data_IF_604928243962
#
_entry.id   IF_604928243962
#
_cell.length_a   1.000
_cell.length_b   1.000
_cell.length_c   1.000
_cell.angle_alpha   90.00
_cell.angle_beta   90.00
_cell.angle_gamma   90.00
#
_symmetry.space_group_name_H-M   'P 1'
#
loop_
_entity.id
_entity.type
_entity.pdbx_description
1 polymer ?
#
# COMPACT_ATOMS: atom_id res chain seq x y z
N UNK A 1 64.21 -38.46 40.06
CA UNK A 1 64.18 -37.94 38.78
C UNK A 1 62.24 -37.75 38.48
N UNK A 2 61.62 -37.20 38.76
CA UNK A 2 60.22 -37.03 38.02
C UNK A 2 59.89 -35.88 37.00
N UNK A 3 58.88 -36.78 36.18
CA UNK A 3 58.65 -36.57 34.86
C UNK A 3 57.48 -35.80 34.99
N UNK A 4 57.78 -34.57 35.11
CA UNK A 4 56.04 -33.53 35.49
C UNK A 4 55.64 -33.99 33.63
N UNK A 5 54.61 -34.76 33.37
CA UNK A 5 53.71 -34.76 32.02
C UNK A 5 52.78 -33.53 32.01
N UNK A 6 52.74 -32.71 31.24
CA UNK A 6 51.76 -31.36 30.66
C UNK A 6 50.78 -31.80 29.80
N UNK A 7 50.06 -31.52 29.99
CA UNK A 7 48.46 -32.06 29.32
C UNK A 7 48.25 -30.57 28.77
N UNK A 8 47.96 -30.02 27.52
CA UNK A 8 47.31 -29.15 27.01
C UNK A 8 46.40 -29.17 26.40
N UNK A 9 45.29 -29.07 27.02
CA UNK A 9 44.08 -28.68 26.90
C UNK A 9 43.63 -27.63 26.00
N UNK A 10 43.49 -28.30 24.63
CA UNK A 10 42.80 -27.38 23.29
C UNK A 10 41.30 -27.26 23.86
N UNK A 11 41.34 -25.51 24.20
CA UNK A 11 39.82 -25.04 24.20
C UNK A 11 39.08 -24.74 22.81
N UNK A 12 38.11 -25.63 22.29
CA UNK A 12 37.80 -25.51 21.02
C UNK A 12 36.59 -24.37 20.99
N UNK A 13 36.79 -23.09 20.81
CA UNK A 13 35.92 -22.16 20.87
C UNK A 13 34.56 -22.31 19.49
N UNK A 14 33.67 -23.12 19.89
CA UNK A 14 32.55 -23.21 18.87
C UNK A 14 31.70 -21.52 18.47
N UNK A 15 32.15 -20.73 17.28
CA UNK A 15 31.58 -20.00 16.98
C UNK A 15 30.18 -19.88 16.36
N UNK A 16 29.09 -19.67 17.03
CA UNK A 16 27.55 -19.92 16.41
C UNK A 16 26.94 -18.95 15.93
N UNK A 17 27.57 -19.17 14.50
CA UNK A 17 27.03 -18.59 13.60
C UNK A 17 25.25 -18.28 13.74
N UNK A 18 24.55 -17.28 13.97
CA UNK A 18 22.91 -17.14 14.15
C UNK A 18 22.84 -16.53 12.48
N UNK A 19 22.34 -17.55 11.58
CA UNK A 19 21.84 -17.11 10.64
C UNK A 19 20.78 -16.26 11.26
N UNK A 20 20.59 -15.06 10.70
CA UNK A 20 18.98 -14.55 10.57
C UNK A 20 18.56 -14.92 9.42
N UNK A 21 17.72 -15.72 9.64
CA UNK A 21 16.55 -16.30 9.11
C UNK A 21 15.31 -14.82 8.66
N UNK A 22 15.62 -14.56 7.32
CA UNK A 22 14.33 -13.51 7.03
C UNK A 22 13.60 -14.13 7.25
N UNK A 23 12.13 -13.64 7.93
CA UNK A 23 10.82 -13.89 7.96
C UNK A 23 10.18 -14.08 7.14
N UNK A 24 9.08 -15.13 6.82
CA UNK A 24 9.20 -15.47 5.12
C UNK A 24 7.89 -14.00 5.27
N UNK A 25 8.25 -13.44 3.96
CA UNK A 25 7.65 -12.79 3.14
C UNK A 25 5.65 -13.15 2.56
N UNK A 26 4.98 -12.27 2.90
CA UNK A 26 3.78 -12.61 2.78
C UNK A 26 3.34 -12.06 0.93
N UNK A 27 2.39 -12.49 0.67
CA UNK A 27 1.63 -12.30 -0.42
C UNK A 27 2.02 -10.27 -0.59
N UNK A 28 2.38 -10.30 -1.77
CA UNK A 28 2.35 -9.03 -2.26
C UNK A 28 2.00 -8.89 -3.75
N UNK A 29 1.64 -7.60 -4.00
CA UNK A 29 0.89 -6.64 -4.82
C UNK A 29 1.32 -5.40 -5.16
N UNK A 30 1.29 -4.71 -6.48
CA UNK A 30 1.69 -3.79 -7.09
C UNK A 30 0.72 -3.05 -8.20
N UNK A 31 0.50 -2.08 -8.21
CA UNK A 31 0.33 -0.83 -9.09
C UNK A 31 0.42 -0.04 -9.46
N UNK A 32 0.84 -0.20 -10.97
CA UNK A 32 1.49 1.04 -11.52
C UNK A 32 0.46 2.03 -11.84
N UNK A 33 0.60 3.51 -11.41
CA UNK A 33 -0.52 4.77 -11.57
C UNK A 33 0.12 5.31 -13.04
N UNK A 34 -0.98 5.25 -13.93
CA UNK A 34 -0.67 5.70 -14.95
C UNK A 34 -1.90 7.27 -14.91
N UNK A 35 -1.78 8.37 -15.07
CA UNK A 35 -2.06 9.51 -15.47
C UNK A 35 -3.40 9.26 -16.19
N UNK A 36 -4.69 9.90 -15.50
CA UNK A 36 -5.65 10.09 -16.61
C UNK A 36 -5.54 11.11 -17.22
N UNK A 37 -6.45 11.10 -18.56
CA UNK A 37 -6.55 12.17 -19.34
C UNK A 37 -6.31 13.44 -19.12
N UNK A 38 -5.37 14.31 -19.81
CA UNK A 38 -4.92 15.78 -19.13
C UNK A 38 -4.23 15.82 -17.59
N UNK A 39 -3.55 14.77 -17.16
CA UNK A 39 -3.27 14.88 -15.67
C UNK A 39 -1.80 14.19 -16.02
N UNK A 40 -1.17 14.26 -14.94
CA UNK A 40 0.38 13.73 -14.80
C UNK A 40 0.79 12.82 -13.85
N UNK A 41 -0.26 12.36 -13.05
CA UNK A 41 0.29 11.59 -11.73
C UNK A 41 -0.02 10.07 -11.82
N UNK A 42 1.58 9.85 -11.58
CA UNK A 42 2.31 8.26 -11.89
C UNK A 42 3.15 8.14 -11.39
N UNK A 43 3.09 7.09 -10.85
CA UNK A 43 4.50 5.95 -9.82
C UNK A 43 4.05 4.46 -9.52
N UNK A 44 4.30 4.24 -8.67
CA UNK A 44 4.14 2.48 -8.11
C UNK A 44 4.00 2.64 -6.62
N UNK A 45 2.76 1.85 -6.82
CA UNK A 45 2.21 1.40 -5.16
C UNK A 45 2.20 0.08 -5.14
N UNK A 46 3.23 -0.28 -3.87
CA UNK A 46 3.35 -1.92 -3.44
C UNK A 46 2.61 -1.90 -2.18
N UNK A 47 1.82 -2.95 -2.10
CA UNK A 47 1.16 -3.94 -0.96
C UNK A 47 2.17 -5.32 -0.54
N UNK A 48 2.36 -5.57 0.61
CA UNK A 48 2.80 -6.78 1.27
C UNK A 48 1.66 -6.78 2.78
N UNK A 49 1.41 -8.30 2.39
CA UNK A 49 0.81 -8.76 3.62
C UNK A 49 1.72 -8.96 4.69
N UNK A 50 1.36 -8.29 6.06
CA UNK A 50 1.98 -8.13 7.42
C UNK A 50 1.24 -8.98 8.85
N UNK A 51 1.08 -10.16 9.34
CA UNK A 51 0.19 -10.83 9.37
C UNK A 51 -1.46 -10.01 9.23
N UNK A 52 -2.26 -9.71 9.69
CA UNK A 52 -3.41 -8.91 9.65
C UNK A 52 -3.63 -7.88 8.72
N UNK A 53 -2.50 -7.19 8.28
CA UNK A 53 -2.46 -6.02 7.72
C UNK A 53 -1.36 -5.91 6.47
N UNK A 54 -1.80 -4.95 5.49
CA UNK A 54 -0.55 -4.64 4.42
C UNK A 54 -0.32 -3.60 4.87
N UNK A 55 1.15 -4.10 4.73
CA UNK A 55 2.40 -1.90 4.67
C UNK A 55 2.07 -2.44 2.78
N UNK A 56 1.72 -0.74 3.07
CA UNK A 56 1.22 0.09 1.82
C UNK A 56 2.79 1.55 1.60
N UNK A 57 3.12 1.48 0.16
CA UNK A 57 4.19 1.85 0.05
C UNK A 57 4.09 2.78 -1.13
N UNK A 58 4.15 3.79 -1.13
CA UNK A 58 3.70 4.78 -1.95
C UNK A 58 4.72 5.79 -2.82
N UNK A 59 5.04 5.71 -3.87
CA UNK A 59 6.19 6.46 -4.67
C UNK A 59 5.37 7.06 -5.99
N UNK A 60 5.10 8.16 -6.07
CA UNK A 60 4.21 9.05 -7.27
C UNK A 60 5.01 10.28 -7.41
N UNK A 61 4.63 11.05 -8.76
CA UNK A 61 5.13 12.14 -8.66
C UNK A 61 3.99 12.90 -9.90
N UNK A 62 4.07 14.01 -10.40
CA UNK A 62 3.43 15.24 -10.89
C UNK A 62 1.91 15.04 -10.55
N UNK A 63 1.97 15.11 -9.16
CA UNK A 63 1.07 15.90 -8.26
C UNK A 63 1.00 17.51 -7.77
N UNK A 64 -0.09 17.99 -7.48
CA UNK A 64 0.39 19.38 -7.31
C UNK A 64 0.72 19.37 -6.13
N UNK A 65 1.87 20.46 -6.29
CA UNK A 65 2.57 20.39 -5.21
C UNK A 65 1.75 20.99 -3.36
N UNK A 66 2.52 20.83 -2.54
CA UNK A 66 2.34 20.52 -1.20
C UNK A 66 0.73 21.15 -1.02
N UNK A 67 0.19 19.60 -1.78
CA UNK A 67 -1.38 19.32 -1.83
C UNK A 67 -1.80 17.98 -1.47
N UNK A 68 -2.82 17.53 -0.60
CA UNK A 68 -3.18 16.42 -0.14
C UNK A 68 -4.44 16.18 -1.12
N UNK A 69 -4.37 14.48 -1.45
CA UNK A 69 -4.84 13.52 -2.46
C UNK A 69 -5.86 12.41 -2.16
N UNK A 70 -7.28 12.58 -2.05
CA UNK A 70 -8.11 10.96 -1.66
C UNK A 70 -7.33 10.32 -2.51
N UNK A 71 -7.36 9.06 -1.87
CA UNK A 71 -6.36 7.78 -2.17
C UNK A 71 -7.43 6.38 -1.91
N UNK A 72 -7.97 5.74 -2.59
CA UNK A 72 -8.78 4.58 -2.93
C UNK A 72 -8.63 3.59 -3.73
N UNK A 73 -9.20 2.15 -2.84
CA UNK A 73 -8.78 1.23 -4.15
C UNK A 73 -10.79 1.70 -4.39
N UNK A 74 -10.96 1.00 -5.55
CA UNK A 74 -12.14 1.03 -6.03
C UNK A 74 -12.73 -0.38 -6.82
N UNK A 75 -13.87 -0.46 -7.17
CA UNK A 75 -14.85 -1.83 -7.13
C UNK A 75 -14.30 -2.72 -8.18
N UNK A 76 -13.47 -1.68 -9.58
CA UNK A 76 -13.00 -2.54 -10.71
C UNK A 76 -12.23 -2.33 -11.24
N UNK A 77 -11.08 -3.73 -11.51
CA UNK A 77 -9.64 -2.94 -12.10
C UNK A 77 -9.77 -2.76 -13.50
N UNK A 78 -10.71 -1.22 -13.79
CA UNK A 78 -10.68 -1.21 -15.36
C UNK A 78 -10.58 0.43 -15.44
N UNK A 79 -9.32 0.89 -16.16
CA UNK A 79 -9.27 2.15 -16.61
C UNK A 79 -9.23 2.51 -17.88
N UNK A 80 -10.20 1.88 -18.26
CA UNK A 80 -10.24 1.80 -20.17
C UNK A 80 -11.27 3.66 -20.20
N UNK A 81 -11.75 4.28 -19.40
CA UNK A 81 -12.54 5.21 -19.65
C UNK A 81 -11.73 6.38 -19.99
N UNK A 82 -10.16 6.31 -19.41
CA UNK A 82 -9.50 7.12 -19.52
C UNK A 82 -9.59 8.67 -18.31
N UNK A 83 -10.26 8.80 -17.85
CA UNK A 83 -10.54 9.40 -16.71
C UNK A 83 -10.86 9.02 -15.74
N UNK A 84 -10.45 7.35 -15.25
CA UNK A 84 -10.34 6.52 -14.12
C UNK A 84 -12.46 6.14 -13.37
N UNK A 85 -13.01 6.43 -14.86
CA UNK A 85 -14.59 6.65 -13.84
C UNK A 85 -15.61 5.39 -13.87
N UNK A 86 -14.54 4.29 -15.31
CA UNK A 86 -14.70 3.05 -15.12
C UNK A 86 -14.20 2.46 -14.04
N UNK A 87 -13.47 2.06 -12.79
CA UNK A 87 -13.11 1.53 -11.73
C UNK A 87 -14.31 1.74 -10.79
N UNK A 88 -15.71 2.27 -11.23
CA UNK A 88 -17.03 2.69 -10.49
C UNK A 88 -16.59 3.45 -9.04
N UNK A 89 -17.92 2.86 -8.01
CA UNK A 89 -17.20 3.13 -6.96
C UNK A 89 -15.80 2.88 -5.06
N UNK A 90 -15.46 2.89 -4.41
CA UNK A 90 -14.90 2.94 -3.71
C UNK A 90 -15.00 1.29 -3.64
N UNK A 91 -14.33 0.26 -3.18
CA UNK A 91 -14.20 -0.92 -2.68
C UNK A 91 -15.16 -1.15 -1.55
N UNK A 92 -16.06 -1.63 -1.30
CA UNK A 92 -17.05 -1.66 -0.14
C UNK A 92 -17.46 -2.42 -0.08
N UNK A 93 -16.56 -4.49 0.37
CA UNK A 93 -17.43 -5.28 0.65
C UNK A 93 -18.29 -5.62 1.70
N UNK A 94 -18.02 -4.52 2.78
CA UNK A 94 -18.53 -4.74 4.67
C UNK A 94 -19.42 -3.98 4.27
N UNK A 95 -19.90 -3.17 3.25
CA UNK A 95 -20.98 -1.98 3.03
C UNK A 95 -21.21 -0.90 4.45
N UNK A 96 -19.66 -0.53 4.74
CA UNK A 96 -20.03 0.77 5.64
C UNK A 96 -20.08 1.88 4.82
N UNK A 97 -20.19 2.67 5.92
CA UNK A 97 -19.87 3.93 5.64
C UNK A 97 -18.62 4.74 5.35
N UNK A 98 -18.28 5.43 4.16
CA UNK A 98 -17.14 6.18 4.06
C UNK A 98 -16.33 6.81 5.50
N UNK A 99 -15.33 6.56 5.24
CA UNK A 99 -14.77 7.50 6.52
C UNK A 99 -13.18 7.21 6.49
N UNK A 100 -12.70 7.74 8.00
CA UNK A 100 -10.91 7.97 8.26
C UNK A 100 -10.82 6.15 8.63
N UNK A 101 -9.67 5.84 8.44
CA UNK A 101 -8.79 4.93 9.23
C UNK A 101 -8.70 5.05 10.34
N UNK A 102 -8.89 4.37 11.50
CA UNK A 102 -9.33 3.84 12.91
C UNK A 102 -11.21 4.54 13.06
N UNK A 103 -11.83 4.85 12.45
CA UNK A 103 -13.02 4.20 12.59
C UNK A 103 -13.81 3.46 11.46
N UNK A 104 -15.10 3.57 11.52
CA UNK A 104 -16.17 2.49 10.26
C UNK A 104 -16.04 3.36 8.77
N UNK A 105 -15.48 2.25 7.89
CA UNK A 105 -14.85 3.06 6.63
C UNK A 105 -15.38 1.58 5.39
N UNK A 106 -14.83 2.43 4.23
CA UNK A 106 -14.92 1.37 3.17
C UNK A 106 -13.47 0.78 3.63
N UNK A 107 -13.53 -0.72 3.01
CA UNK A 107 -12.24 -1.25 2.86
C UNK A 107 -11.56 -1.01 1.86
N UNK A 108 -11.92 0.07 0.65
CA UNK A 108 -11.02 0.73 0.10
C UNK A 108 -10.53 2.10 -0.01
N UNK A 109 -10.66 2.75 1.11
CA UNK A 109 -10.59 3.92 2.06
C UNK A 109 -9.19 3.79 2.36
N UNK A 110 -8.46 4.71 1.58
CA UNK A 110 -7.00 4.50 2.23
C UNK A 110 -6.58 6.02 2.92
N UNK A 111 -5.42 6.13 3.54
CA UNK A 111 -4.77 7.35 4.04
C UNK A 111 -4.71 8.63 3.20
N UNK A 112 -5.16 9.62 3.01
CA UNK A 112 -4.74 10.31 2.10
C UNK A 112 -3.43 10.72 1.86
N UNK A 113 -2.65 11.30 0.61
CA UNK A 113 -1.64 11.27 -0.01
C UNK A 113 -1.02 12.58 -0.01
N UNK A 114 -0.25 13.14 0.90
CA UNK A 114 0.58 14.07 0.85
C UNK A 114 1.54 14.70 0.14
N UNK A 115 1.51 15.59 -1.14
CA UNK A 115 2.73 15.97 -2.12
C UNK A 115 3.41 16.92 -1.77
N UNK A 116 4.81 16.51 -1.73
CA UNK A 116 5.52 17.64 -1.38
C UNK A 116 5.47 18.49 -1.78
N UNK A 117 6.92 19.67 -2.18
CA UNK A 117 7.22 20.88 -3.06
C UNK A 117 7.36 20.52 -4.22
N UNK A 118 7.40 19.64 -4.82
CA UNK A 118 7.70 19.16 -5.96
C UNK A 118 6.94 18.10 -6.56
N UNK A 119 5.92 18.33 -5.48
CA UNK A 119 4.67 17.36 -6.25
C UNK A 119 4.58 15.85 -6.58
N UNK A 120 5.46 15.20 -5.33
CA UNK A 120 5.86 13.97 -4.80
C UNK A 120 5.51 13.39 -4.10
N UNK A 121 5.05 12.21 -4.08
CA UNK A 121 4.56 11.41 -2.59
C UNK A 121 5.33 10.14 -2.68
N UNK A 122 6.78 10.57 -1.06
CA UNK A 122 6.68 9.40 -0.51
C UNK A 122 6.81 8.58 0.38
N UNK A 123 5.74 7.61 0.70
CA UNK A 123 4.96 7.29 1.96
C UNK A 123 4.64 5.91 2.23
N UNK A 124 4.76 5.80 3.49
CA UNK A 124 4.38 3.64 3.70
C UNK A 124 4.00 4.09 4.98
N UNK A 125 2.48 3.44 5.39
CA UNK A 125 1.59 3.02 6.23
C UNK A 125 1.39 1.68 6.13
N UNK A 126 0.53 1.64 7.49
CA UNK A 126 -0.38 0.18 6.96
C UNK A 126 -1.43 0.30 7.82
N UNK A 127 -2.35 -0.19 6.40
CA UNK A 127 -3.58 -0.81 6.55
C UNK A 127 -4.44 -1.72 7.01
N UNK A 128 -5.64 -1.85 7.29
CA UNK A 128 -6.02 -3.16 8.27
C UNK A 128 -7.29 -3.78 7.54
N UNK A 129 -7.94 -4.72 7.77
CA UNK A 129 -8.90 -5.46 7.11
C UNK A 129 -8.70 -5.39 5.69
N UNK A 130 -7.49 -5.56 4.75
CA UNK A 130 -7.34 -5.97 3.30
C UNK A 130 -6.38 -7.15 2.98
N UNK A 131 -6.65 -7.59 2.39
CA UNK A 131 -6.36 -9.42 2.36
C UNK A 131 -5.53 -9.44 0.35
N UNK A 132 -4.80 -10.12 0.25
CA UNK A 132 -4.05 -10.23 -1.24
C UNK A 132 -4.06 -11.63 -1.82
N UNK A 133 -5.04 -11.84 -2.55
CA UNK A 133 -5.21 -13.27 -2.96
C UNK A 133 -6.17 -14.00 -2.07
N UNK A 134 -6.79 -13.65 -1.13
CA UNK A 134 -7.48 -14.36 -0.53
C UNK A 134 -8.71 -13.31 0.66
N UNK A 135 -10.01 -13.96 0.20
CA UNK A 135 -10.65 -12.93 1.02
C UNK A 135 -12.18 -12.30 0.76
N UNK A 136 -12.97 -11.90 1.23
CA UNK A 136 -13.50 -10.76 0.74
C UNK A 136 -13.21 -9.51 0.64
N UNK A 137 -11.99 -8.92 1.34
CA UNK A 137 -10.95 -7.77 0.94
C UNK A 137 -9.85 -8.16 0.26
N UNK A 138 -10.21 -9.05 -0.62
CA UNK A 138 -8.74 -8.99 -1.40
C UNK A 138 -9.07 -7.83 -2.62
N UNK A 139 -7.68 -7.24 -2.67
CA UNK A 139 -7.50 -6.35 -3.44
C UNK A 139 -6.80 -6.48 -4.75
N UNK A 140 -6.53 -7.74 -4.98
CA UNK A 140 -6.33 -8.25 -6.62
C UNK A 140 -7.37 -7.90 -7.66
N UNK A 141 -6.60 -7.00 -8.68
CA UNK A 141 -7.93 -6.94 -9.90
C UNK A 141 -9.05 -5.82 -9.81
N UNK A 142 -8.42 -4.86 -8.22
CA UNK A 142 -9.48 -4.07 -7.78
C UNK A 142 -8.62 -2.60 -8.89
N UNK A 143 -9.47 -1.46 -8.67
CA UNK A 143 -8.63 -0.62 -9.21
C UNK A 143 -7.95 0.38 -8.24
N UNK A 144 -7.36 1.27 -8.19
CA UNK A 144 -6.61 1.48 -7.58
C UNK A 144 -6.62 3.37 -8.28
N UNK A 145 -7.31 4.59 -7.36
CA UNK A 145 -6.68 6.21 -7.74
C UNK A 145 -6.33 6.56 -6.61
N UNK A 146 -6.07 7.86 -7.59
CA UNK A 146 -5.46 9.04 -6.79
C UNK A 146 -6.71 10.22 -7.39
N UNK A 147 -7.05 11.20 -6.55
CA UNK A 147 -7.89 12.31 -6.47
C UNK A 147 -7.21 13.33 -6.65
N UNK A 148 -7.76 14.23 -7.04
CA UNK A 148 -7.51 15.58 -7.41
C UNK A 148 -7.54 16.48 -6.53
N UNK A 149 -8.15 16.22 -4.51
CA UNK A 149 -8.82 17.54 -4.10
C UNK A 149 -7.96 16.34 -2.50
N UNK A 150 -7.93 16.22 -1.57
CA UNK A 150 -8.27 15.87 -0.20
C UNK A 150 -9.17 15.19 -0.08
N UNK A 151 -9.43 14.32 0.61
CA UNK A 151 -10.62 13.45 0.95
C UNK A 151 -11.30 14.13 2.36
N UNK A 152 -11.94 14.49 2.31
CA UNK A 152 -12.46 15.26 3.86
C UNK A 152 -13.23 14.14 4.92
N UNK A 153 -13.57 12.90 4.63
CA UNK A 153 -13.58 11.93 4.92
C UNK A 153 -15.40 11.98 6.13
N UNK A 154 -16.04 12.77 5.43
CA UNK A 154 -17.35 12.81 6.26
C UNK A 154 -18.55 12.53 4.53
N UNK A 155 -18.10 13.42 3.53
CA UNK A 155 -19.10 13.45 2.34
C UNK A 155 -19.08 11.90 2.06
N UNK A 156 -20.70 11.70 1.69
CA UNK A 156 -20.81 10.11 1.50
C UNK A 156 -20.98 10.31 -0.14
N UNK A 157 -20.85 9.47 -0.50
CA UNK A 157 -20.22 8.31 -0.23
C UNK A 157 -18.77 8.02 -0.95
N UNK A 158 -17.46 9.33 -1.14
CA UNK A 158 -16.56 9.35 -1.46
C UNK A 158 -15.93 10.50 -1.10
N UNK A 159 -16.70 11.30 -0.02
CA UNK A 159 -15.10 12.25 0.62
C UNK A 159 -14.86 13.10 0.07
N UNK A 160 -16.16 13.67 -1.17
CA UNK A 160 -15.82 14.68 -1.91
C UNK A 160 -13.91 15.10 -2.73
N UNK A 161 -13.58 14.19 -2.94
CA UNK A 161 -12.06 13.70 -3.13
C UNK A 161 -11.79 14.60 -4.89
N UNK A 162 -13.14 14.54 -5.33
CA UNK A 162 -12.89 15.42 -7.11
C UNK A 162 -12.44 14.37 -8.20
N UNK A 163 -11.96 15.21 -8.87
CA UNK A 163 -11.73 14.39 -10.22
C UNK A 163 -9.96 12.81 -9.83
N UNK A 164 -10.44 12.42 -10.71
CA UNK A 164 -9.62 10.85 -10.29
C UNK A 164 -8.15 11.27 -11.63
N UNK A 165 -7.04 11.42 -11.16
CA UNK A 165 -5.94 12.11 -11.76
C UNK A 165 -4.73 11.05 -11.85
N UNK A 166 -4.74 9.77 -11.34
CA UNK A 166 -4.15 8.54 -12.13
C UNK A 166 -4.82 7.59 -11.10
N UNK A 167 -4.86 6.60 -12.27
CA UNK A 167 -5.81 4.88 -12.35
C UNK A 167 -4.85 3.83 -12.35
N UNK A 168 -4.58 2.69 -11.37
CA UNK A 168 -3.96 1.70 -12.05
C UNK A 168 -4.83 0.55 -11.24
N UNK A 169 -4.48 -0.65 -12.25
CA UNK A 169 -4.94 -2.31 -12.09
C UNK A 169 -4.01 -2.39 -11.03
N UNK A 170 -4.52 -3.09 -9.26
CA UNK A 170 -3.35 -3.91 -8.54
C UNK A 170 -3.40 -5.31 -8.81
N UNK A 171 -2.10 -5.56 -8.83
CA UNK A 171 -1.96 -7.11 -9.89
C UNK A 171 -1.31 -7.94 -8.87
N UNK A 172 -0.72 -9.09 -8.58
CA UNK A 172 0.12 -9.71 -8.20
C UNK A 172 1.62 -9.10 -8.73
N UNK A 173 2.60 -9.13 -7.46
CA UNK A 173 3.93 -8.71 -7.57
C UNK A 173 4.97 -9.77 -7.85
#
# INVERSE_FOLDING_TARGET
>A
MKLLSSTLSLIATACLLAACAAAPQGPRAIANIEPTRGNAAAGTVSFEARGDALLVNVKLSGLKPNTEHGFHIHEKGDCSSGDGMSTGGHFNPTRHVHGPQGAEHHAGDLPALKADADGRVQASFTVQALGIGQGPTDILGHGLIVHIAPDDYVTQPTGNSGARIGCAVIKPA
#
